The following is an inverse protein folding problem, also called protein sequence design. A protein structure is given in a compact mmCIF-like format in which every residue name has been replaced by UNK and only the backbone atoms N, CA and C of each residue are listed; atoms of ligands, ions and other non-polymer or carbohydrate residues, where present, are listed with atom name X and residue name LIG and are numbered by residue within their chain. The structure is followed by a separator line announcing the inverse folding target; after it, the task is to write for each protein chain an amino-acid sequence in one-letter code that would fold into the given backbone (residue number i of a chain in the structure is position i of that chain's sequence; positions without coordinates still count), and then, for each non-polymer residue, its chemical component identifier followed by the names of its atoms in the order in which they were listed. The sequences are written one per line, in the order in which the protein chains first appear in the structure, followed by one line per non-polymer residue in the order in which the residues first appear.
data_IF_755026666387
#
_entry.id   IF_755026666387
#
_cell.length_a   1.000
_cell.length_b   1.000
_cell.length_c   1.000
_cell.angle_alpha   90.00
_cell.angle_beta   90.00
_cell.angle_gamma   90.00
#
_symmetry.space_group_name_H-M   'P 1'
#
loop_
_entity.id
_entity.type
_entity.pdbx_description
1 polymer ?
#
# COMPACT_ATOMS: atom_id res chain seq x y z
N UNK A 1 1.58 -38.32 -46.58
CA UNK A 1 2.12 -37.16 -45.95
C UNK A 1 1.49 -36.08 -46.06
N UNK A 2 0.92 -35.30 -45.55
CA UNK A 2 0.46 -34.02 -46.01
C UNK A 2 1.27 -33.12 -44.96
N UNK A 3 1.67 -31.53 -46.09
CA UNK A 3 2.12 -30.55 -45.84
C UNK A 3 2.16 -30.30 -44.62
N UNK A 4 0.92 -30.55 -43.61
CA UNK A 4 1.18 -30.02 -42.06
C UNK A 4 1.96 -30.45 -41.35
N UNK A 5 2.03 -32.25 -41.94
CA UNK A 5 3.00 -32.70 -40.53
C UNK A 5 4.47 -32.68 -41.41
N UNK A 6 5.05 -32.19 -41.86
CA UNK A 6 6.25 -31.97 -42.69
C UNK A 6 6.81 -30.49 -42.36
N UNK A 7 5.80 -29.91 -41.73
CA UNK A 7 6.13 -28.74 -41.16
C UNK A 7 6.34 -28.49 -39.82
N UNK A 8 5.25 -29.47 -39.56
CA UNK A 8 5.77 -30.11 -37.81
C UNK A 8 7.00 -30.40 -37.67
N UNK A 9 7.48 -31.30 -38.27
CA UNK A 9 8.75 -32.13 -38.49
C UNK A 9 10.24 -31.22 -38.59
N UNK A 10 9.42 -30.45 -39.47
CA UNK A 10 10.83 -29.71 -39.62
C UNK A 10 11.05 -28.59 -38.45
N UNK A 11 9.88 -27.79 -37.76
CA UNK A 11 9.84 -27.01 -36.81
C UNK A 11 10.34 -27.49 -35.40
N UNK A 12 9.77 -29.01 -35.06
CA UNK A 12 10.49 -29.61 -34.34
C UNK A 12 12.35 -29.80 -34.41
N UNK A 13 12.80 -30.49 -35.77
CA UNK A 13 14.11 -30.08 -35.70
C UNK A 13 14.61 -28.81 -35.51
N UNK A 14 14.22 -28.04 -35.71
CA UNK A 14 14.91 -26.55 -35.36
C UNK A 14 14.87 -26.07 -34.00
N UNK A 15 13.87 -27.14 -33.40
CA UNK A 15 14.05 -26.51 -31.90
C UNK A 15 15.09 -27.07 -31.30
N UNK A 16 15.19 -28.19 -31.64
CA UNK A 16 16.05 -29.30 -31.01
C UNK A 16 17.76 -28.71 -31.34
N UNK A 17 17.79 -28.30 -32.63
CA UNK A 17 19.45 -27.70 -33.01
C UNK A 17 20.03 -26.64 -32.03
N UNK A 18 18.76 -25.43 -31.60
CA UNK A 18 18.40 -24.32 -30.56
C UNK A 18 19.30 -24.68 -29.54
N UNK A 19 18.85 -25.71 -29.09
CA UNK A 19 18.84 -26.24 -27.31
C UNK A 19 20.07 -26.87 -27.13
N UNK A 20 20.27 -27.37 -28.52
CA UNK A 20 22.31 -27.90 -28.00
C UNK A 20 23.04 -27.03 -28.47
N UNK A 21 22.81 -25.71 -28.79
CA UNK A 21 23.96 -24.70 -28.77
C UNK A 21 24.18 -24.05 -27.32
N UNK A 22 23.76 -24.05 -26.96
CA UNK A 22 23.33 -23.41 -25.30
C UNK A 22 24.43 -23.95 -24.24
N UNK A 23 24.84 -25.20 -24.54
CA UNK A 23 25.17 -25.74 -23.18
C UNK A 23 27.06 -25.84 -23.39
N UNK A 24 27.72 -25.05 -24.12
CA UNK A 24 29.29 -24.91 -24.50
C UNK A 24 29.99 -23.76 -24.52
N UNK A 25 28.88 -22.87 -23.55
CA UNK A 25 30.06 -21.79 -22.66
C UNK A 25 29.63 -21.71 -21.47
N UNK A 26 30.50 -22.69 -21.28
CA UNK A 26 30.85 -22.71 -19.32
C UNK A 26 32.02 -21.61 -19.68
N UNK A 27 32.16 -20.47 -18.75
CA UNK A 27 33.30 -19.44 -18.54
C UNK A 27 33.83 -19.82 -17.87
N UNK A 28 35.25 -20.33 -17.39
CA UNK A 28 35.41 -20.11 -16.12
C UNK A 28 35.89 -19.23 -15.59
N UNK A 29 35.09 -18.56 -14.55
CA UNK A 29 35.53 -17.57 -13.54
C UNK A 29 36.18 -18.16 -12.80
N UNK A 30 37.47 -17.28 -12.82
CA UNK A 30 38.60 -17.62 -11.58
C UNK A 30 37.83 -16.86 -10.21
N UNK A 31 38.46 -17.96 -9.38
CA UNK A 31 37.99 -17.87 -7.81
C UNK A 31 38.69 -16.43 -6.94
N UNK A 32 37.91 -15.22 -7.37
CA UNK A 32 38.63 -14.95 -6.08
C UNK A 32 38.13 -14.10 -5.17
N UNK A 33 38.24 -15.65 -4.25
CA UNK A 33 37.60 -15.32 -2.52
C UNK A 33 38.39 -14.46 -2.05
N UNK A 34 37.95 -13.19 -2.04
CA UNK A 34 37.69 -12.71 -0.69
C UNK A 34 37.37 -13.15 0.46
N UNK A 35 37.70 -13.79 1.34
CA UNK A 35 37.42 -13.92 2.77
C UNK A 35 36.60 -12.56 3.50
N UNK A 36 35.28 -12.77 3.37
CA UNK A 36 34.55 -12.44 4.26
C UNK A 36 35.05 -12.32 5.98
N UNK A 37 36.23 -11.42 6.29
CA UNK A 37 35.34 -12.13 7.88
C UNK A 37 35.01 -11.58 8.23
N UNK A 38 33.92 -12.66 8.72
CA UNK A 38 33.23 -11.79 9.77
C UNK A 38 33.33 -11.77 10.72
N UNK A 39 33.52 -10.34 11.39
CA UNK A 39 33.93 -10.12 12.75
C UNK A 39 32.74 -10.70 13.76
N UNK A 40 32.61 -11.35 14.28
CA UNK A 40 31.34 -11.96 15.16
C UNK A 40 31.16 -11.41 16.73
N UNK A 41 31.98 -10.26 16.52
CA UNK A 41 32.03 -9.49 18.16
C UNK A 41 30.74 -8.02 17.50
N UNK A 42 30.35 -7.91 16.38
CA UNK A 42 28.90 -6.77 16.59
C UNK A 42 28.50 -6.91 17.26
N UNK A 43 27.83 -6.79 18.34
CA UNK A 43 26.99 -6.68 19.44
C UNK A 43 25.65 -5.82 18.50
N UNK A 44 25.14 -6.57 17.73
CA UNK A 44 24.04 -5.89 17.16
C UNK A 44 22.94 -6.28 18.10
N UNK A 45 22.86 -4.75 19.09
CA UNK A 45 21.74 -4.73 19.36
C UNK A 45 20.37 -4.80 18.76
N UNK A 46 20.05 -5.70 18.23
CA UNK A 46 18.47 -5.66 17.34
C UNK A 46 17.68 -4.79 19.16
N UNK A 47 17.87 -3.48 18.66
CA UNK A 47 16.70 -3.06 19.95
C UNK A 47 15.40 -3.77 19.47
N UNK A 48 14.93 -4.46 20.20
CA UNK A 48 13.41 -5.12 20.10
C UNK A 48 12.35 -3.82 20.42
N UNK A 49 12.12 -3.61 19.29
CA UNK A 49 11.69 -2.21 19.01
C UNK A 49 10.16 -3.00 19.36
N UNK A 50 9.83 -3.04 20.61
CA UNK A 50 8.26 -3.26 21.96
C UNK A 50 8.20 -1.59 21.94
N UNK A 51 8.24 -0.74 20.76
CA UNK A 51 7.25 0.44 21.16
C UNK A 51 5.55 0.00 20.95
N UNK A 52 5.06 0.75 22.09
CA UNK A 52 4.30 0.51 22.18
C UNK A 52 3.04 0.96 21.16
N UNK A 53 3.99 1.75 20.37
CA UNK A 53 2.96 2.57 19.60
C UNK A 53 3.42 1.89 17.96
N UNK A 54 2.27 1.47 17.18
CA UNK A 54 2.94 1.99 15.70
C UNK A 54 2.91 3.07 14.71
N UNK A 55 3.16 4.26 14.38
CA UNK A 55 3.14 5.20 13.90
C UNK A 55 3.40 5.22 12.31
N UNK A 56 2.14 5.78 11.72
CA UNK A 56 2.07 5.59 10.46
C UNK A 56 1.69 7.15 9.88
N UNK A 57 2.63 7.38 8.78
CA UNK A 57 2.36 8.52 8.14
C UNK A 57 1.79 8.34 6.41
N UNK A 58 1.01 8.80 6.21
CA UNK A 58 -0.01 8.88 4.48
C UNK A 58 0.28 10.20 4.20
N UNK A 59 0.89 10.31 3.07
CA UNK A 59 0.50 11.62 2.20
C UNK A 59 -0.27 12.06 0.85
N UNK A 60 -0.98 13.03 0.71
CA UNK A 60 -1.70 13.17 -0.09
C UNK A 60 -1.46 14.49 -0.81
N UNK A 61 -1.74 14.54 -1.74
CA UNK A 61 -1.46 15.98 -2.78
C UNK A 61 -2.59 16.23 -3.90
N UNK A 62 -2.58 17.55 -4.75
CA UNK A 62 -3.24 17.85 -5.75
C UNK A 62 -3.35 16.54 -6.66
N UNK A 63 -2.55 15.77 -7.02
CA UNK A 63 -3.06 14.44 -7.95
C UNK A 63 -4.04 13.23 -7.48
N UNK A 64 -4.76 13.71 -6.11
CA UNK A 64 -5.97 12.94 -5.83
C UNK A 64 -5.24 11.30 -5.18
N UNK A 65 -4.22 11.31 -4.78
CA UNK A 65 -3.85 10.31 -4.56
C UNK A 65 -3.15 10.06 -2.82
N UNK A 66 -3.21 8.85 -2.50
CA UNK A 66 -2.62 8.28 -0.96
C UNK A 66 -1.30 8.01 -2.11
N UNK A 67 0.18 8.16 -1.05
CA UNK A 67 1.26 7.67 -1.19
C UNK A 67 1.55 6.47 -1.07
N UNK A 68 0.79 5.90 -0.34
CA UNK A 68 0.61 4.52 0.79
C UNK A 68 -1.23 4.00 0.33
N UNK A 69 -1.11 2.75 -0.22
CA UNK A 69 -2.20 1.82 -0.73
C UNK A 69 -2.45 0.76 0.74
N UNK A 70 -1.51 0.65 1.01
CA UNK A 70 -1.44 -0.69 2.14
C UNK A 70 -0.77 0.13 3.72
N UNK A 71 -1.31 -0.23 4.45
CA UNK A 71 -0.73 0.14 5.85
C UNK A 71 -0.82 -1.07 6.60
N UNK A 72 0.20 -1.35 7.83
CA UNK A 72 0.20 -2.59 8.40
C UNK A 72 0.64 -2.00 9.69
N UNK A 73 -0.13 -2.70 10.87
CA UNK A 73 0.06 -2.83 11.94
C UNK A 73 -0.50 -3.97 13.11
N UNK A 74 0.16 -3.78 14.42
CA UNK A 74 0.00 -5.03 15.33
C UNK A 74 -1.26 -4.69 16.02
N UNK A 75 -2.24 -5.83 16.18
CA UNK A 75 -3.69 -5.87 16.83
C UNK A 75 -3.20 -5.51 18.43
N UNK A 76 -4.49 -5.07 19.25
CA UNK A 76 -3.77 -4.24 20.43
C UNK A 76 -3.07 -3.27 21.14
N UNK A 77 -2.06 -2.77 19.81
CA UNK A 77 -1.21 -1.33 20.07
C UNK A 77 -1.94 -0.45 19.51
N UNK A 78 -2.14 0.97 19.59
CA UNK A 78 -1.78 1.86 19.77
C UNK A 78 -1.56 2.33 18.32
N UNK A 79 -2.11 3.29 17.26
CA UNK A 79 -1.64 2.89 15.92
C UNK A 79 -2.08 5.10 16.12
N UNK A 80 -0.94 5.34 15.92
CA UNK A 80 -0.66 7.14 15.53
C UNK A 80 -0.18 7.33 14.22
N UNK A 81 -1.85 7.60 13.55
CA UNK A 81 -1.28 7.94 12.14
C UNK A 81 -1.87 9.26 11.68
N UNK A 82 -0.66 9.89 11.09
CA UNK A 82 -0.93 11.31 10.02
C UNK A 82 -1.34 10.74 8.72
N UNK A 83 -2.34 11.99 8.46
CA UNK A 83 -2.27 12.52 7.23
C UNK A 83 -1.61 13.18 6.81
N UNK A 84 -0.92 13.88 5.65
CA UNK A 84 -0.21 15.28 5.28
C UNK A 84 -1.02 15.46 4.09
N UNK A 85 -1.36 16.58 3.94
CA UNK A 85 -1.93 17.66 2.66
C UNK A 85 -0.37 18.03 2.07
N UNK A 86 0.59 17.57 0.86
CA UNK A 86 1.48 18.18 0.62
C UNK A 86 1.06 19.01 -0.82
N UNK A 87 0.24 19.03 -1.12
CA UNK A 87 -0.17 20.12 -2.65
C UNK A 87 -0.50 21.36 -2.24
N UNK A 88 -1.35 22.01 -2.60
CA UNK A 88 -1.14 23.38 -2.40
C UNK A 88 -2.50 24.32 -2.60
N UNK A 89 -3.47 23.30 -2.97
CA UNK A 89 -4.60 23.49 -3.33
C UNK A 89 -5.52 24.01 -2.48
N UNK A 90 -6.70 24.80 -1.72
CA UNK A 90 -7.71 24.67 -0.70
C UNK A 90 -8.96 23.87 -0.44
N UNK A 91 -8.42 22.99 0.78
CA UNK A 91 -9.28 22.38 1.34
C UNK A 91 -11.11 22.08 0.36
N UNK A 92 -12.07 23.58 0.23
CA UNK A 92 -12.98 23.54 -0.79
C UNK A 92 -13.04 23.32 -2.45
N UNK A 93 -11.82 22.70 -3.04
CA UNK A 93 -11.07 22.37 -4.11
C UNK A 93 -10.14 21.20 -4.38
N UNK A 94 -9.60 20.71 -3.10
CA UNK A 94 -8.93 19.82 -3.37
C UNK A 94 -8.48 19.16 -1.77
N UNK A 95 -9.86 19.00 -1.01
CA UNK A 95 -10.08 18.54 0.08
C UNK A 95 -9.83 17.75 0.09
N UNK A 96 -8.83 16.97 1.61
CA UNK A 96 -8.30 15.76 1.68
C UNK A 96 -8.84 14.87 3.05
N UNK A 97 -9.35 13.89 3.23
CA UNK A 97 -9.25 12.86 4.70
C UNK A 97 -8.96 11.82 4.90
N UNK A 98 -8.75 11.01 5.61
CA UNK A 98 -8.59 9.32 5.99
C UNK A 98 -9.89 9.14 6.74
N UNK A 99 -10.66 8.14 6.32
CA UNK A 99 -11.86 7.78 6.39
C UNK A 99 -11.77 6.36 6.94
N UNK A 100 -11.58 5.85 8.18
CA UNK A 100 -10.94 4.40 8.15
C UNK A 100 -12.29 3.68 9.19
N UNK A 101 -12.31 2.42 7.79
CA UNK A 101 -13.98 2.05 7.58
C UNK A 101 -13.86 0.92 8.63
N UNK A 102 -14.47 0.35 9.12
CA UNK A 102 -15.03 -0.74 10.15
C UNK A 102 -15.14 -2.01 8.95
N UNK A 103 -15.23 -3.23 9.27
CA UNK A 103 -14.73 -4.47 8.25
C UNK A 103 -15.78 -4.34 7.60
N UNK A 104 -15.91 -4.95 6.20
CA UNK A 104 -16.96 -5.68 5.39
C UNK A 104 -18.08 -3.90 5.19
N UNK A 105 -17.52 -3.01 5.35
CA UNK A 105 -18.18 -2.02 5.00
C UNK A 105 -17.79 -1.54 3.73
N UNK A 106 -18.95 -1.43 2.75
CA UNK A 106 -18.78 -1.03 1.21
C UNK A 106 -18.29 0.22 1.01
N UNK A 107 -17.04 0.45 0.72
CA UNK A 107 -16.54 2.01 0.58
C UNK A 107 -17.46 2.81 -0.35
N UNK A 108 -18.21 2.13 -1.97
CA UNK A 108 -19.02 3.00 -2.74
C UNK A 108 -19.97 3.57 -1.82
N UNK A 109 -20.59 2.71 -1.30
CA UNK A 109 -21.83 3.15 -0.29
C UNK A 109 -21.74 4.18 0.54
N UNK A 110 -20.79 4.03 1.13
CA UNK A 110 -20.43 4.67 2.37
C UNK A 110 -19.92 5.98 1.82
N UNK A 111 -19.31 6.20 0.42
CA UNK A 111 -18.68 7.50 0.17
C UNK A 111 -19.88 7.89 -0.56
N UNK A 112 -20.66 7.67 -1.28
CA UNK A 112 -22.22 8.46 -1.69
C UNK A 112 -22.77 8.46 -0.87
N UNK A 113 -22.86 7.98 0.38
CA UNK A 113 -23.61 8.51 1.94
C UNK A 113 -23.12 9.68 2.07
N UNK A 114 -21.39 9.67 2.27
CA UNK A 114 -21.05 11.14 2.99
C UNK A 114 -21.36 12.09 1.85
N UNK A 115 -21.61 11.78 1.11
CA UNK A 115 -21.68 13.51 -0.10
C UNK A 115 -22.81 13.78 0.51
N UNK A 116 -23.84 13.62 1.14
CA UNK A 116 -24.85 14.28 1.73
C UNK A 116 -24.73 15.02 3.26
N UNK A 117 -23.52 14.58 3.75
CA UNK A 117 -22.71 15.38 5.13
C UNK A 117 -21.94 16.58 4.72
N UNK A 118 -21.60 17.38 3.41
CA UNK A 118 -21.28 18.43 3.25
C UNK A 118 -20.55 19.15 4.61
N UNK A 119 -21.49 19.46 5.52
CA UNK A 119 -21.35 20.72 6.57
C UNK A 119 -20.94 19.71 7.58
N UNK A 120 -20.36 18.59 7.51
CA UNK A 120 -19.34 17.81 8.59
C UNK A 120 -18.59 16.86 7.53
N UNK A 121 -17.88 18.02 7.07
CA UNK A 121 -16.54 17.57 5.95
C UNK A 121 -16.53 16.58 5.68
N UNK A 122 -17.98 16.00 4.98
CA UNK A 122 -18.56 14.89 4.79
C UNK A 122 -18.14 13.27 4.96
N UNK A 123 -18.12 13.67 6.78
CA UNK A 123 -18.20 12.42 7.09
C UNK A 123 -19.69 11.97 7.90
N UNK A 124 -20.30 10.79 7.20
CA UNK A 124 -21.73 10.32 7.87
C UNK A 124 -21.69 10.31 9.10
N UNK A 125 -23.40 10.55 10.05
CA UNK A 125 -23.26 10.67 11.05
C UNK A 125 -23.74 9.01 12.00
N UNK A 126 -23.34 8.00 10.70
CA UNK A 126 -23.56 6.74 11.53
C UNK A 126 -22.04 5.86 12.28
N UNK A 127 -22.21 4.58 12.33
CA UNK A 127 -21.16 3.91 12.75
C UNK A 127 -20.11 2.67 11.98
N UNK A 128 -20.61 3.23 10.48
CA UNK A 128 -19.61 2.08 9.87
C UNK A 128 -17.86 2.40 9.71
N UNK A 129 -18.03 3.56 10.12
CA UNK A 129 -15.71 3.80 10.32
C UNK A 129 -15.35 3.87 12.04
N UNK A 130 -14.20 3.56 12.10
CA UNK A 130 -13.70 3.43 13.46
C UNK A 130 -12.78 5.13 14.12
N UNK A 131 -12.37 5.62 13.02
CA UNK A 131 -12.06 7.00 12.89
C UNK A 131 -11.46 8.04 12.30
N UNK A 132 -11.47 9.28 12.09
CA UNK A 132 -11.31 9.89 10.71
C UNK A 132 -10.28 11.28 11.11
N UNK A 133 -9.18 11.35 10.23
CA UNK A 133 -9.17 12.86 10.25
C UNK A 133 -9.89 13.66 9.54
N UNK A 134 -9.25 15.29 9.98
CA UNK A 134 -10.07 16.63 9.54
C UNK A 134 -10.00 16.18 7.90
N UNK A 135 -10.85 17.46 7.13
CA UNK A 135 -10.75 17.55 6.21
C UNK A 135 -9.51 18.67 5.84
N UNK A 136 -8.51 18.17 5.02
CA UNK A 136 -6.98 18.89 4.76
C UNK A 136 -7.32 19.96 3.55
N UNK A 137 -6.80 20.83 3.87
CA UNK A 137 -6.48 21.82 2.09
C UNK A 137 -5.03 21.50 2.71
N UNK A 138 -4.00 21.73 1.25
CA UNK A 138 -2.76 22.02 0.74
C UNK A 138 -2.49 22.78 1.57
N UNK A 139 -1.17 21.80 2.50
CA UNK A 139 -0.06 22.19 3.66
C UNK A 139 -0.64 21.87 4.62
N UNK A 140 -1.74 21.35 4.87
CA UNK A 140 -2.06 20.92 5.86
C UNK A 140 -2.19 19.78 6.54
N UNK A 141 -2.24 19.02 7.85
CA UNK A 141 -1.95 17.87 8.26
C UNK A 141 -2.64 17.58 9.53
N UNK A 142 -3.03 16.60 9.62
CA UNK A 142 -4.22 16.39 10.97
C UNK A 142 -3.64 14.50 11.51
N UNK A 143 -3.35 14.46 12.74
CA UNK A 143 -3.28 13.04 13.49
C UNK A 143 -4.20 12.65 14.19
N UNK A 144 -4.12 11.39 14.08
CA UNK A 144 -5.11 10.21 15.13
C UNK A 144 -4.93 9.28 15.94
N UNK A 145 -4.81 8.89 16.78
CA UNK A 145 -4.85 7.78 17.76
C UNK A 145 -5.64 7.39 17.94
N UNK A 146 -5.48 5.57 17.72
CA UNK A 146 -6.53 4.88 18.14
C UNK A 146 -6.44 3.26 18.15
N UNK A 147 -6.86 2.26 19.06
CA UNK A 147 -6.45 1.06 18.63
C UNK A 147 -7.27 0.04 17.90
N UNK A 148 -6.53 -1.02 17.19
CA UNK A 148 -7.69 -1.99 16.84
C UNK A 148 -7.48 -3.73 17.29
N UNK A 149 -8.17 -4.10 17.82
CA UNK A 149 -7.89 -5.30 18.68
C UNK A 149 -8.04 -6.45 17.94
N UNK A 150 -8.84 -6.75 16.78
CA UNK A 150 -9.24 -7.60 15.88
C UNK A 150 -8.27 -7.71 14.31
N UNK A 151 -7.48 -8.66 14.41
CA UNK A 151 -6.69 -8.95 12.96
C UNK A 151 -7.98 -8.88 11.76
N UNK A 152 -7.32 -7.93 10.76
CA UNK A 152 -8.64 -8.52 9.71
C UNK A 152 -7.74 -7.02 8.87
N UNK A 153 -8.58 -6.59 7.59
CA UNK A 153 -8.72 -5.62 6.44
C UNK A 153 -9.58 -4.35 6.47
N UNK A 154 -9.19 -3.05 6.78
CA UNK A 154 -9.49 -2.39 8.02
C UNK A 154 -9.30 -0.80 5.94
N UNK A 155 -10.55 -0.67 5.47
CA UNK A 155 -10.44 -0.16 4.63
C UNK A 155 -10.46 1.34 4.90
N UNK A 156 -9.65 2.22 3.83
CA UNK A 156 -9.40 3.67 4.38
C UNK A 156 -10.03 4.41 2.97
N UNK A 157 -10.64 5.95 3.34
CA UNK A 157 -11.19 6.42 2.03
C UNK A 157 -11.16 7.63 2.18
N UNK A 158 -10.46 8.83 1.56
CA UNK A 158 -11.45 10.06 1.03
C UNK A 158 -12.80 10.18 0.44
N UNK A 159 -13.25 10.51 1.42
CA UNK A 159 -14.87 11.10 1.76
C UNK A 159 -15.17 12.06 0.99
N UNK A 160 -14.27 13.19 0.29
CA UNK A 160 -13.94 14.29 -0.90
C UNK A 160 -14.66 14.53 -1.96
N UNK A 161 -16.08 14.48 -2.41
CA UNK A 161 -16.75 14.51 -3.58
C UNK A 161 -15.42 14.45 -4.96
N UNK A 162 -15.79 12.83 -5.39
CA UNK A 162 -15.29 12.84 -6.85
C UNK A 162 -13.85 12.00 -6.36
N UNK A 163 -13.62 11.79 -4.87
CA UNK A 163 -11.90 11.51 -4.35
C UNK A 163 -11.97 9.53 -4.69
N UNK A 164 -13.09 9.63 -3.80
CA UNK A 164 -13.11 7.83 -3.55
C UNK A 164 -12.55 6.65 -4.66
N UNK A 165 -12.87 6.81 -5.58
CA UNK A 165 -12.69 5.84 -6.15
C UNK A 165 -10.85 5.75 -6.23
N UNK A 166 -10.15 6.76 -6.57
CA UNK A 166 -8.72 6.93 -6.68
C UNK A 166 -8.01 7.47 -5.26
N UNK A 167 -8.52 7.24 -4.04
CA UNK A 167 -8.29 7.92 -3.15
C UNK A 167 -8.87 6.90 -1.84
N UNK A 168 -7.86 5.58 -1.81
CA UNK A 168 -8.52 4.92 -0.74
C UNK A 168 -6.97 3.51 -0.96
N UNK A 169 -7.53 2.96 0.65
CA UNK A 169 -6.34 2.02 0.74
C UNK A 169 -6.71 0.94 1.52
N UNK A 170 -6.36 0.18 2.11
CA UNK A 170 -6.01 -0.75 3.09
C UNK A 170 -5.17 -0.78 4.47
N UNK A 171 -5.41 -0.59 5.56
CA UNK A 171 -4.75 -0.98 6.90
C UNK A 171 -4.82 -2.57 7.62
N UNK A 172 -4.12 -3.17 7.48
CA UNK A 172 -4.05 -4.54 7.87
C UNK A 172 -3.82 -4.61 9.22
N UNK A 173 -4.45 -5.49 9.82
CA UNK A 173 -3.79 -5.72 11.40
C UNK A 173 -3.53 -6.70 11.49
N UNK A 174 -2.73 -7.24 12.08
CA UNK A 174 -2.10 -8.26 12.15
C UNK A 174 -1.55 -9.14 13.77
#
# INVERSE_FOLDING_TARGET
MDQLEINKLNFMKTIYSVLTIIILFSCSEKDNSKKLFFDTNSNINIKKEDSKNTVLNVNSDDSMLYDKNVLRAKAGKNIILTLNHTGKLPKNIMGHNLVLLKMNVDVNVFSKLALEFKNNDYIPLNEDFITHTKMLGGGESDTISFTINEPGEYKYVCTFPGHYQMMQGVLIIY
#
